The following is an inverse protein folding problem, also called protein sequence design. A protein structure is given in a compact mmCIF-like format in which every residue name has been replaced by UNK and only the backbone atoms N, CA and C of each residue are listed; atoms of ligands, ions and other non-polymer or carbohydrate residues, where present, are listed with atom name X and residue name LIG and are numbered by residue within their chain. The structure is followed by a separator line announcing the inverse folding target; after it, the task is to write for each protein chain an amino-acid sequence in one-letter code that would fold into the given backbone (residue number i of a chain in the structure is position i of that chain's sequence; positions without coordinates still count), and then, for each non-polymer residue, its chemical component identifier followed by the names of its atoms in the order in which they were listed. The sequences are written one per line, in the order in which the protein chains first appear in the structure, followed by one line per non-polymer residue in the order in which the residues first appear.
data_IF_735691648404
#
_entry.id   IF_735691648404
#
_cell.length_a   1.000
_cell.length_b   1.000
_cell.length_c   1.000
_cell.angle_alpha   90.00
_cell.angle_beta   90.00
_cell.angle_gamma   90.00
#
_symmetry.space_group_name_H-M   'P 1'
#
loop_
_entity.id
_entity.type
_entity.pdbx_description
1 polymer ?
#
# COMPACT_ATOMS: atom_id res chain seq x y z
N UNK A 1 2.56 32.65 -16.59
CA UNK A 1 3.08 32.37 -17.51
C UNK A 1 2.75 30.63 -17.41
N UNK A 2 1.78 30.01 -18.16
CA UNK A 2 1.36 28.81 -17.76
C UNK A 2 2.21 27.82 -18.58
N UNK A 3 3.47 26.96 -18.16
CA UNK A 3 4.41 26.44 -19.02
C UNK A 3 3.10 25.10 -19.94
N UNK A 4 3.24 25.75 -21.04
CA UNK A 4 2.23 25.33 -22.58
C UNK A 4 2.99 23.47 -22.49
N UNK A 5 4.21 23.14 -21.49
CA UNK A 5 4.90 21.46 -21.64
C UNK A 5 3.50 20.86 -20.61
N UNK A 6 2.46 21.20 -19.59
CA UNK A 6 1.73 20.44 -18.93
C UNK A 6 0.35 20.25 -19.42
N UNK A 7 -0.14 20.81 -20.78
CA UNK A 7 -1.83 20.83 -21.00
C UNK A 7 -1.25 18.82 -21.41
N UNK A 8 -2.67 18.30 -21.19
CA UNK A 8 -2.82 16.70 -21.53
C UNK A 8 -1.73 15.71 -21.05
N UNK A 9 -0.97 16.74 -19.45
CA UNK A 9 0.39 15.43 -19.20
C UNK A 9 -0.01 15.17 -17.77
N UNK A 10 0.42 13.75 -17.63
CA UNK A 10 -0.05 13.52 -16.15
C UNK A 10 1.60 13.30 -15.23
N UNK A 11 1.35 13.82 -14.16
CA UNK A 11 2.55 14.38 -13.18
C UNK A 11 2.57 13.03 -12.50
N UNK A 12 3.68 12.53 -12.24
CA UNK A 12 4.64 10.95 -11.50
C UNK A 12 5.38 11.41 -10.68
N UNK A 13 5.79 10.63 -9.96
CA UNK A 13 7.04 11.73 -8.46
C UNK A 13 8.41 11.71 -9.76
N UNK A 14 8.83 11.25 -10.72
CA UNK A 14 9.70 11.41 -11.52
C UNK A 14 9.98 12.19 -12.93
N UNK A 15 8.43 12.92 -13.20
CA UNK A 15 8.01 13.70 -13.52
C UNK A 15 7.05 13.52 -14.74
N UNK A 16 6.47 14.59 -15.73
CA UNK A 16 5.73 14.16 -16.96
C UNK A 16 5.67 13.13 -17.14
N UNK A 17 4.44 12.54 -18.04
CA UNK A 17 4.18 11.41 -18.99
C UNK A 17 2.96 11.32 -19.63
N UNK A 18 2.72 10.64 -20.99
CA UNK A 18 1.83 11.24 -21.41
C UNK A 18 0.52 9.95 -21.07
N UNK A 19 -1.14 10.85 -21.01
CA UNK A 19 -2.05 9.93 -20.83
C UNK A 19 -1.82 8.58 -21.11
N UNK A 20 -1.70 8.13 -22.50
CA UNK A 20 -1.76 6.87 -23.03
C UNK A 20 0.00 5.51 -22.57
N UNK A 21 0.83 6.39 -21.62
CA UNK A 21 2.00 6.26 -20.86
C UNK A 21 1.49 5.45 -19.88
N UNK A 22 0.11 5.94 -19.22
CA UNK A 22 -0.38 5.27 -17.68
C UNK A 22 -0.47 4.04 -16.90
N UNK A 23 -1.18 3.79 -18.31
CA UNK A 23 -1.38 1.84 -18.09
C UNK A 23 -2.76 1.78 -17.20
N UNK A 24 -2.99 0.70 -16.51
CA UNK A 24 -3.31 0.36 -15.53
C UNK A 24 -2.86 0.91 -14.36
N UNK A 25 -4.14 1.85 -13.59
CA UNK A 25 -4.10 2.76 -12.25
C UNK A 25 -4.69 2.38 -11.00
N UNK A 26 -4.42 2.00 -10.05
CA UNK A 26 -5.49 2.46 -8.99
C UNK A 26 -5.12 3.81 -8.48
N UNK A 27 -6.48 4.25 -8.93
CA UNK A 27 -6.24 5.79 -8.64
C UNK A 27 -6.24 6.35 -7.28
N UNK A 28 -6.86 5.43 -6.07
CA UNK A 28 -6.49 6.04 -4.55
C UNK A 28 -5.72 4.72 -3.76
N UNK A 29 -4.67 5.06 -3.74
CA UNK A 29 -3.72 4.30 -2.75
C UNK A 29 -2.70 4.54 -1.77
N UNK A 30 -2.23 4.29 -0.68
CA UNK A 30 -1.31 5.01 0.44
C UNK A 30 -0.17 3.86 0.71
N UNK A 31 1.04 4.65 -0.03
CA UNK A 31 2.03 3.63 0.01
C UNK A 31 2.51 4.24 1.59
N UNK A 32 2.71 5.11 1.71
CA UNK A 32 3.12 5.66 3.47
C UNK A 32 2.43 6.20 3.43
N UNK A 33 1.79 6.53 5.15
CA UNK A 33 0.56 6.98 5.46
C UNK A 33 0.50 7.28 7.46
N UNK A 34 0.47 8.37 7.93
CA UNK A 34 0.49 8.58 8.84
C UNK A 34 -0.76 9.04 9.27
N UNK A 35 -1.81 8.33 9.75
CA UNK A 35 -2.75 8.19 10.16
C UNK A 35 -3.57 8.52 12.14
N UNK A 36 -2.33 8.72 12.60
CA UNK A 36 -2.27 8.95 14.22
C UNK A 36 -3.32 9.84 14.90
N UNK A 37 -3.57 10.77 14.11
CA UNK A 37 -4.73 11.80 14.26
C UNK A 37 -5.66 10.98 14.25
N UNK A 38 -6.56 10.28 13.88
CA UNK A 38 -7.28 9.30 13.47
C UNK A 38 -7.59 8.25 15.06
N UNK A 39 -6.74 8.35 15.92
CA UNK A 39 -6.55 7.66 16.78
C UNK A 39 -8.31 7.39 17.97
N UNK A 40 -8.79 6.40 18.01
CA UNK A 40 -9.88 6.02 18.40
C UNK A 40 -9.83 5.42 19.75
N UNK A 41 -9.43 6.01 21.47
CA UNK A 41 -9.32 5.02 22.25
C UNK A 41 -10.48 4.01 22.33
N UNK A 42 -9.95 2.86 22.91
CA UNK A 42 -10.76 1.64 23.38
C UNK A 42 -11.38 1.93 24.80
N UNK A 43 -13.09 1.67 24.62
CA UNK A 43 -13.28 2.08 25.76
C UNK A 43 -13.30 1.12 26.91
N UNK A 44 -13.22 -0.14 26.46
CA UNK A 44 -12.92 -1.13 27.53
C UNK A 44 -11.64 -1.32 27.47
N UNK A 45 -11.49 -1.61 28.90
CA UNK A 45 -9.82 -1.84 29.96
C UNK A 45 -9.09 -2.80 29.21
N UNK A 46 -10.01 -4.20 28.78
CA UNK A 46 -9.21 -5.17 28.46
C UNK A 46 -8.86 -4.96 27.17
N UNK A 47 -9.21 -4.18 26.53
CA UNK A 47 -8.96 -4.08 25.30
C UNK A 47 -7.66 -2.63 25.16
N UNK A 48 -6.99 -2.47 26.71
CA UNK A 48 -6.10 -1.19 26.42
C UNK A 48 -4.99 -2.06 25.58
N UNK A 49 -4.78 -3.37 26.27
CA UNK A 49 -3.12 -3.50 26.01
C UNK A 49 -3.46 -4.11 24.49
N UNK A 50 -4.11 -3.72 23.58
CA UNK A 50 -3.84 -4.39 22.21
C UNK A 50 -3.60 -3.21 21.69
N UNK A 51 -3.39 -1.86 22.13
CA UNK A 51 -3.23 -0.50 21.10
C UNK A 51 -1.93 -0.51 20.71
N UNK A 52 -0.91 -1.45 21.34
CA UNK A 52 0.46 -1.36 20.51
C UNK A 52 1.01 -2.69 20.49
N UNK A 53 -0.06 -3.80 20.44
CA UNK A 53 0.64 -5.17 20.45
C UNK A 53 1.09 -5.50 19.02
N UNK A 54 1.84 -5.96 18.41
CA UNK A 54 2.48 -6.46 17.53
C UNK A 54 0.74 -6.96 16.31
N UNK A 55 1.21 -7.31 15.65
CA UNK A 55 0.43 -7.78 14.49
C UNK A 55 0.45 -9.37 14.74
N UNK A 56 -1.40 -10.00 15.00
CA UNK A 56 -0.63 -11.42 15.33
C UNK A 56 -2.29 -12.32 14.85
N UNK A 57 -2.47 -13.62 14.46
CA UNK A 57 -3.39 -14.01 14.19
C UNK A 57 -4.63 -14.20 15.22
N UNK A 58 -4.25 -14.36 16.86
CA UNK A 58 -4.74 -13.88 17.80
C UNK A 58 -5.57 -12.53 18.10
N UNK A 59 -5.21 -11.44 17.90
CA UNK A 59 -5.62 -10.21 18.04
C UNK A 59 -6.22 -9.57 16.65
N UNK A 60 -5.83 -10.43 15.34
CA UNK A 60 -7.02 -9.76 13.76
C UNK A 60 -7.67 -10.03 13.90
N UNK A 61 -8.90 -10.52 14.66
CA UNK A 61 -10.39 -10.17 14.65
C UNK A 61 -10.37 -8.86 15.32
N UNK A 62 -9.76 -9.14 16.45
CA UNK A 62 -10.29 -7.32 17.22
C UNK A 62 -9.87 -5.84 16.28
N UNK A 63 -8.14 -5.84 15.78
CA UNK A 63 -8.19 -5.12 14.68
C UNK A 63 -9.22 -4.42 14.01
N UNK A 64 -9.60 -5.54 13.21
CA UNK A 64 -10.40 -5.53 11.96
C UNK A 64 -11.76 -4.88 13.01
N UNK A 65 -12.29 -4.91 13.55
CA UNK A 65 -13.32 -4.20 14.27
C UNK A 65 -12.68 -2.99 14.94
N UNK A 66 -12.01 -2.76 15.63
CA UNK A 66 -11.10 -1.53 15.68
C UNK A 66 -9.48 -0.89 15.14
N UNK A 67 -9.97 -0.85 13.52
CA UNK A 67 -8.94 -0.54 13.19
C UNK A 67 -7.99 0.89 13.44
N UNK A 68 -8.66 1.41 13.82
CA UNK A 68 -8.44 2.83 14.46
C UNK A 68 -8.01 3.11 16.08
N UNK A 69 -8.41 1.48 16.59
CA UNK A 69 -7.53 1.26 17.95
C UNK A 69 -6.59 0.53 18.09
N UNK A 70 -5.77 0.15 17.26
CA UNK A 70 -4.95 -0.20 16.69
C UNK A 70 -3.51 0.41 16.43
N UNK A 71 -2.51 1.82 17.46
CA UNK A 71 -1.87 2.38 16.62
C UNK A 71 -0.82 1.92 15.59
N UNK A 72 -0.26 0.67 15.24
CA UNK A 72 0.37 -0.13 14.46
C UNK A 72 -0.29 -0.15 12.85
N UNK A 73 -1.46 -0.32 13.49
CA UNK A 73 -2.54 -0.41 12.30
C UNK A 73 -2.70 1.56 11.30
N UNK A 74 -1.92 1.97 12.21
CA UNK A 74 -2.46 3.43 11.28
C UNK A 74 -1.38 4.00 10.78
N UNK A 75 -0.16 3.06 10.56
CA UNK A 75 0.88 3.85 10.28
C UNK A 75 1.44 2.58 9.08
N UNK A 76 1.90 3.20 7.72
CA UNK A 76 2.33 2.71 7.33
C UNK A 76 3.94 3.84 6.76
N UNK A 77 5.21 2.68 7.69
CA UNK A 77 6.03 3.91 8.00
C UNK A 77 7.86 3.12 6.95
N UNK A 78 8.70 3.92 7.45
CA UNK A 78 9.75 2.81 7.22
C UNK A 78 10.27 1.60 7.11
N UNK A 79 9.91 1.04 8.42
CA UNK A 79 10.38 -0.60 9.00
C UNK A 79 8.84 -1.20 7.83
N UNK A 80 8.39 -0.31 7.39
CA UNK A 80 6.79 -1.41 6.37
C UNK A 80 7.48 -1.23 4.47
N UNK A 81 8.81 -0.46 4.19
CA UNK A 81 9.05 0.09 3.09
C UNK A 81 9.43 -1.35 1.75
N UNK A 82 9.78 -2.51 2.65
CA UNK A 82 10.07 -3.55 1.77
C UNK A 82 9.07 -4.62 1.87
N UNK A 83 7.88 -4.18 2.42
CA UNK A 83 6.69 -4.91 2.10
C UNK A 83 5.68 -4.24 1.36
N UNK A 84 5.73 -2.84 1.20
CA UNK A 84 4.65 -1.93 0.58
C UNK A 84 6.08 -2.59 -1.29
N UNK A 85 7.26 -2.29 -1.21
CA UNK A 85 7.77 -2.81 -2.19
C UNK A 85 7.55 -3.93 -2.83
N UNK A 86 7.33 -4.88 -2.37
CA UNK A 86 7.06 -6.30 -2.21
C UNK A 86 5.17 -6.52 -2.93
N UNK A 87 4.48 -5.59 -2.00
CA UNK A 87 2.96 -5.64 -2.81
C UNK A 87 3.15 -4.83 -4.27
N UNK A 88 3.89 -4.09 -4.39
CA UNK A 88 3.95 -3.37 -5.38
C UNK A 88 4.49 -4.17 -6.92
N UNK A 89 5.63 -4.64 -6.24
CA UNK A 89 5.47 -5.80 -7.20
C UNK A 89 4.92 -6.89 -7.86
N UNK A 90 4.27 -7.27 -6.56
CA UNK A 90 2.56 -8.00 -6.78
C UNK A 90 1.55 -7.65 -7.48
N UNK A 91 1.34 -6.34 -7.36
CA UNK A 91 0.57 -5.52 -8.28
C UNK A 91 1.02 -5.40 -9.45
N UNK A 92 2.56 -5.01 -9.91
CA UNK A 92 2.74 -5.40 -11.24
C UNK A 92 2.93 -6.82 -12.35
N UNK A 93 3.19 -7.23 -11.46
CA UNK A 93 2.69 -8.99 -12.42
C UNK A 93 1.55 -9.91 -11.91
N UNK A 94 0.78 -9.25 -10.97
CA UNK A 94 -0.92 -9.70 -11.19
C UNK A 94 -1.63 -9.05 -12.54
N UNK A 95 -0.75 -8.29 -13.58
CA UNK A 95 -1.17 -8.33 -14.79
C UNK A 95 -0.88 -8.59 -15.84
N UNK A 96 0.37 -9.64 -15.92
CA UNK A 96 0.53 -10.18 -16.95
C UNK A 96 -0.76 -11.27 -17.23
N UNK A 97 -1.37 -11.06 -18.97
CA UNK A 97 -2.55 -11.88 -18.56
C UNK A 97 -1.67 -13.60 -18.20
N UNK A 98 -2.22 -14.32 -17.99
CA UNK A 98 -2.20 -16.04 -17.98
C UNK A 98 -2.21 -15.90 -19.51
N UNK A 99 -1.33 -15.80 -20.24
CA UNK A 99 -0.48 -16.41 -21.12
C UNK A 99 0.22 -17.86 -20.92
N UNK A 100 -0.35 -18.85 -21.00
CA UNK A 100 0.33 -20.07 -20.45
C UNK A 100 0.06 -20.15 -19.15
N UNK A 101 -1.11 -21.47 -19.11
CA UNK A 101 -1.24 -22.51 -17.57
C UNK A 101 0.26 -23.08 -17.99
N UNK A 102 0.89 -23.87 -16.73
CA UNK A 102 0.97 -24.56 -16.46
C UNK A 102 3.31 -24.25 -17.01
N UNK A 103 4.13 -24.16 -15.84
CA UNK A 103 5.36 -23.91 -15.92
C UNK A 103 6.01 -23.03 -16.38
N UNK A 104 6.33 -22.24 -15.56
CA UNK A 104 7.55 -21.07 -15.79
C UNK A 104 7.91 -20.11 -14.12
N UNK A 105 7.38 -20.86 -12.70
CA UNK A 105 8.43 -20.37 -11.66
C UNK A 105 9.85 -20.44 -11.61
N UNK A 106 10.37 -19.87 -12.57
CA UNK A 106 11.79 -19.58 -12.03
C UNK A 106 12.30 -18.19 -13.25
N UNK A 107 13.19 -17.45 -12.60
CA UNK A 107 14.30 -16.81 -13.63
C UNK A 107 13.36 -15.39 -14.24
N UNK A 108 13.41 -14.30 -13.33
CA UNK A 108 13.94 -13.17 -13.68
C UNK A 108 14.00 -12.52 -12.62
N UNK A 109 14.39 -12.32 -12.02
CA UNK A 109 15.68 -11.49 -10.58
C UNK A 109 16.99 -11.21 -11.09
N UNK A 110 17.04 -10.21 -12.14
CA UNK A 110 18.05 -9.30 -12.28
C UNK A 110 17.79 -8.38 -13.32
N UNK A 111 17.85 -7.22 -12.92
CA UNK A 111 18.67 -5.93 -12.44
C UNK A 111 18.27 -4.95 -11.74
#
# INVERSE_FOLDING_TARGET
MSDSNRVNQIQTVTGLISPEELGQTLTHEHLSINASSFFVDPCQSRFKDNINKPFTLENYGWIQHNPYSHKPNLQIDRPEEQTVLHELKYFKVSFIPFLYGGAAVAQWVRH
#
